data_IF_469307997470
#
_entry.id   IF_469307997470
#
_cell.length_a   1.000
_cell.length_b   1.000
_cell.length_c   1.000
_cell.angle_alpha   90.00
_cell.angle_beta   90.00
_cell.angle_gamma   90.00
#
_symmetry.space_group_name_H-M   'P 1'
#
loop_
_entity.id
_entity.type
_entity.pdbx_description
1 polymer ?
#
# COMPACT_ATOMS: atom_id res chain seq x y z
N UNK A 1 -24.16 -18.91 -8.11
CA UNK A 1 -23.03 -18.59 -9.26
C UNK A 1 -23.36 -18.52 -10.43
N UNK A 2 -24.04 -18.80 -11.10
CA UNK A 2 -24.59 -18.67 -12.33
C UNK A 2 -25.17 -17.16 -12.16
N UNK A 3 -25.71 -16.46 -11.55
CA UNK A 3 -26.27 -14.91 -11.56
C UNK A 3 -25.16 -14.18 -10.77
N UNK A 4 -23.92 -14.55 -10.28
CA UNK A 4 -23.14 -13.74 -9.97
C UNK A 4 -21.99 -13.61 -11.50
N UNK A 5 -21.66 -14.54 -12.53
CA UNK A 5 -21.59 -14.88 -13.47
C UNK A 5 -22.23 -13.72 -14.71
N UNK A 6 -23.67 -13.95 -14.38
CA UNK A 6 -23.99 -13.45 -15.37
C UNK A 6 -23.54 -11.75 -15.06
N UNK A 7 -24.39 -11.31 -14.34
CA UNK A 7 -23.91 -9.82 -13.41
C UNK A 7 -22.37 -9.65 -13.97
N UNK A 8 -21.92 -9.77 -13.95
CA UNK A 8 -20.16 -9.44 -14.41
C UNK A 8 -20.06 -9.23 -15.69
N UNK A 9 -20.81 -10.33 -16.16
CA UNK A 9 -20.91 -10.09 -17.97
C UNK A 9 -22.05 -8.96 -18.79
N UNK A 10 -22.70 -8.52 -17.37
CA UNK A 10 -23.73 -7.92 -18.18
C UNK A 10 -23.07 -6.09 -18.08
N UNK A 11 -22.40 -6.04 -16.60
CA UNK A 11 -21.48 -4.90 -15.56
C UNK A 11 -20.50 -4.54 -16.79
N UNK A 12 -19.40 -5.62 -16.99
CA UNK A 12 -17.49 -5.55 -17.38
C UNK A 12 -17.91 -4.14 -17.93
N UNK A 13 -18.66 -3.63 -18.79
CA UNK A 13 -18.60 -2.72 -19.83
C UNK A 13 -19.06 -1.04 -19.26
N UNK A 14 -19.36 -1.53 -18.19
CA UNK A 14 -20.21 0.05 -17.54
C UNK A 14 -19.13 0.15 -16.25
N UNK A 15 -18.52 -0.93 -15.53
CA UNK A 15 -18.23 -0.37 -13.79
C UNK A 15 -16.86 -0.70 -14.73
N UNK A 16 -15.88 0.27 -13.56
CA UNK A 16 -14.34 -0.10 -13.68
C UNK A 16 -13.92 -1.44 -13.18
N UNK A 17 -12.93 -1.85 -13.76
CA UNK A 17 -12.16 -2.86 -13.44
C UNK A 17 -11.87 -3.50 -11.76
N UNK A 18 -11.09 -2.06 -11.53
CA UNK A 18 -10.95 -2.71 -9.72
C UNK A 18 -11.94 -2.48 -9.15
N UNK A 19 -13.23 -2.09 -9.22
CA UNK A 19 -14.11 -2.16 -8.53
C UNK A 19 -14.85 -3.16 -9.28
N UNK A 20 -15.21 -3.76 -10.36
CA UNK A 20 -15.51 -4.97 -10.58
C UNK A 20 -14.51 -6.10 -9.80
N UNK A 21 -13.90 -6.51 -9.54
CA UNK A 21 -13.04 -7.09 -9.37
C UNK A 21 -12.85 -7.16 -8.11
N UNK A 22 -13.20 -6.17 -7.05
CA UNK A 22 -13.48 -6.49 -5.73
C UNK A 22 -15.12 -6.79 -5.23
N UNK A 23 -15.43 -6.26 -6.29
CA UNK A 23 -17.20 -6.74 -5.74
C UNK A 23 -17.48 -8.07 -6.12
N UNK A 24 -16.58 -8.63 -7.17
CA UNK A 24 -16.67 -10.15 -7.58
C UNK A 24 -16.40 -11.03 -6.53
N UNK A 25 -15.10 -10.60 -6.03
CA UNK A 25 -14.19 -10.94 -5.13
C UNK A 25 -15.40 -11.43 -3.71
N UNK A 26 -15.85 -10.23 -3.36
CA UNK A 26 -16.53 -9.93 -2.29
C UNK A 26 -17.90 -10.99 -2.46
N UNK A 27 -18.30 -11.16 -3.07
CA UNK A 27 -19.81 -11.86 -3.38
C UNK A 27 -19.28 -13.64 -3.37
N UNK A 28 -17.89 -13.53 -4.30
CA UNK A 28 -17.77 -14.84 -3.98
C UNK A 28 -17.60 -15.64 -2.78
N UNK A 29 -16.73 -14.74 -2.13
CA UNK A 29 -16.23 -15.40 -0.54
C UNK A 29 -17.64 -15.21 0.05
N UNK A 30 -19.05 -14.60 0.04
CA UNK A 30 -20.15 -14.54 0.40
C UNK A 30 -21.30 -15.76 -0.08
N UNK A 31 -21.40 -16.12 -0.80
CA UNK A 31 -21.47 -17.01 -1.60
C UNK A 31 -21.33 -18.39 -1.39
N UNK A 32 -19.96 -18.54 -1.06
CA UNK A 32 -19.22 -19.61 -0.33
C UNK A 32 -19.52 -21.36 -1.14
N UNK A 33 -19.08 -21.24 -2.76
CA UNK A 33 -19.75 -22.09 -3.34
C UNK A 33 -18.78 -23.60 -3.25
N UNK A 34 -17.89 -23.41 -2.62
CA UNK A 34 -16.93 -24.76 -2.16
C UNK A 34 -17.18 -25.24 -0.54
N UNK A 35 -16.35 -26.20 -0.46
CA UNK A 35 -16.19 -26.72 1.07
C UNK A 35 -15.04 -26.22 1.55
N UNK A 36 -13.87 -26.04 0.64
CA UNK A 36 -12.72 -25.33 0.83
C UNK A 36 -12.23 -24.81 -0.20
N UNK A 37 -10.88 -23.42 -0.18
CA UNK A 37 -10.79 -22.37 -1.16
C UNK A 37 -11.26 -21.79 -1.30
N UNK A 38 -12.33 -21.28 -0.92
CA UNK A 38 -13.35 -20.11 -1.25
C UNK A 38 -12.21 -18.85 -1.42
N UNK A 39 -11.80 -18.36 -0.68
CA UNK A 39 -10.52 -17.48 -0.48
C UNK A 39 -9.52 -17.24 -1.71
N UNK A 40 -9.01 -18.63 -1.81
CA UNK A 40 -8.02 -18.95 -2.87
C UNK A 40 -8.56 -18.20 -4.30
N UNK A 41 -9.89 -19.03 -4.76
CA UNK A 41 -10.49 -18.93 -5.76
C UNK A 41 -11.27 -17.35 -6.16
N UNK A 42 -11.63 -16.87 -4.81
CA UNK A 42 -12.17 -15.39 -5.00
C UNK A 42 -10.79 -14.52 -5.28
N UNK A 43 -9.29 -14.90 -5.19
CA UNK A 43 -8.25 -13.95 -5.26
C UNK A 43 -7.87 -14.36 -7.04
N UNK A 44 -7.92 -15.76 -6.99
CA UNK A 44 -7.62 -15.70 -8.29
C UNK A 44 -8.54 -15.40 -9.25
N UNK A 45 -9.99 -15.20 -9.08
CA UNK A 45 -10.87 -14.38 -10.58
C UNK A 45 -10.88 -13.21 -10.24
N UNK A 46 -10.44 -12.27 -8.91
CA UNK A 46 -9.96 -10.85 -8.55
C UNK A 46 -8.99 -10.69 -9.60
N UNK A 47 -7.62 -11.48 -9.63
CA UNK A 47 -6.85 -11.17 -10.27
C UNK A 47 -6.82 -11.68 -11.86
N UNK A 48 -7.74 -12.77 -12.04
CA UNK A 48 -7.96 -12.71 -13.59
C UNK A 48 -8.65 -11.47 -14.58
N UNK A 49 -9.72 -10.88 -13.49
CA UNK A 49 -10.55 -9.78 -14.26
C UNK A 49 -9.32 -8.86 -14.21
N UNK A 50 -8.45 -8.28 -13.48
CA UNK A 50 -7.97 -7.09 -13.59
C UNK A 50 -6.41 -7.82 -14.56
N UNK A 51 -5.76 -9.06 -14.80
CA UNK A 51 -5.58 -9.02 -15.87
C UNK A 51 -5.71 -8.94 -17.14
N UNK A 52 -6.63 -9.31 -17.60
CA UNK A 52 -8.28 -9.23 -18.41
C UNK A 52 -7.78 -7.27 -19.04
N UNK A 53 -7.93 -6.83 -17.66
CA UNK A 53 -8.44 -5.24 -18.07
C UNK A 53 -7.02 -4.69 -18.54
N UNK A 54 -5.69 -5.20 -17.84
CA UNK A 54 -4.27 -3.79 -17.86
C UNK A 54 -3.29 -5.53 -17.52
N UNK A 55 -2.47 -5.90 -18.54
CA UNK A 55 -1.73 -7.39 -18.27
C UNK A 55 -0.75 -7.22 -17.26
N UNK A 56 -0.25 -5.46 -16.67
CA UNK A 56 0.66 -5.36 -15.37
C UNK A 56 -0.03 -5.94 -14.41
N UNK A 57 -1.20 -6.42 -13.96
CA UNK A 57 -1.49 -7.14 -12.85
C UNK A 57 -1.46 -8.46 -12.56
N UNK A 58 -0.72 -8.95 -13.39
CA UNK A 58 -0.25 -10.35 -13.87
C UNK A 58 1.50 -10.74 -12.52
N UNK A 59 1.65 -9.10 -12.77
CA UNK A 59 3.06 -8.61 -12.21
C UNK A 59 2.95 -8.13 -10.74
N UNK A 60 1.48 -7.75 -10.00
CA UNK A 60 1.45 -7.68 -8.82
C UNK A 60 0.67 -8.54 -8.25
N UNK A 61 1.36 -8.60 -6.70
CA UNK A 61 1.29 -9.89 -5.82
C UNK A 61 0.14 -9.31 -4.41
N UNK A 62 -1.12 -9.12 -5.61
CA UNK A 62 -2.47 -8.93 -4.54
C UNK A 62 -2.47 -10.34 -3.30
N UNK A 63 -2.18 -11.40 -3.68
CA UNK A 63 -2.60 -12.61 -3.03
C UNK A 63 -1.24 -12.27 -1.54
N UNK A 64 -0.20 -11.52 -1.96
CA UNK A 64 0.71 -11.83 -0.72
C UNK A 64 0.59 -10.65 -0.07
N UNK A 65 -0.26 -9.18 -0.77
CA UNK A 65 -0.39 -8.43 0.05
C UNK A 65 -1.75 -8.50 1.59
N UNK A 66 -2.62 -9.20 0.88
CA UNK A 66 -3.96 -9.66 1.69
C UNK A 66 -3.22 -10.93 2.66
N UNK A 67 -2.89 -11.67 2.15
CA UNK A 67 -2.17 -12.19 3.37
C UNK A 67 -0.90 -11.73 4.46
N UNK A 68 -0.87 -10.62 4.15
CA UNK A 68 0.36 -9.80 5.02
C UNK A 68 -1.19 -9.05 5.69
N UNK A 69 -2.06 -8.34 5.38
CA UNK A 69 -3.38 -8.21 6.19
C UNK A 69 -4.91 -8.80 6.52
N UNK A 70 -4.24 -9.91 6.62
CA UNK A 70 -5.80 -11.06 6.64
C UNK A 70 -6.50 -10.66 7.79
N UNK A 71 -5.94 -10.00 9.08
CA UNK A 71 -6.73 -9.96 9.67
C UNK A 71 -7.79 -8.56 9.54
N UNK A 72 -7.42 -7.23 8.38
CA UNK A 72 -8.07 -6.85 8.25
C UNK A 72 -9.00 -6.88 6.74
N UNK A 73 -8.47 -8.01 6.41
CA UNK A 73 -9.21 -8.59 5.05
C UNK A 73 -10.81 -9.11 5.55
N UNK A 74 -10.24 -9.94 6.88
CA UNK A 74 -11.69 -10.22 7.23
C UNK A 74 -12.41 -9.46 8.26
N UNK A 75 -11.78 -8.61 8.62
CA UNK A 75 -12.57 -7.15 9.90
C UNK A 75 -13.60 -6.25 8.33
N UNK A 76 -12.84 -6.53 7.10
CA UNK A 76 -13.76 -5.74 6.15
C UNK A 76 -14.72 -6.29 5.96
N UNK A 77 -14.22 -7.79 5.33
CA UNK A 77 -15.91 -9.12 4.97
C UNK A 77 -17.11 -8.76 5.72
N UNK A 78 -16.53 -9.00 7.27
CA UNK A 78 -17.39 -9.12 8.26
C UNK A 78 -17.86 -7.82 8.61
N UNK A 79 -17.69 -6.23 8.37
CA UNK A 79 -18.35 -5.42 8.23
C UNK A 79 -19.52 -5.27 6.95
N UNK A 80 -18.77 -5.54 5.68
CA UNK A 80 -19.73 -5.57 5.14
C UNK A 80 -20.86 -6.29 5.27
N UNK A 81 -20.95 -7.90 5.64
CA UNK A 81 -22.06 -8.60 5.97
C UNK A 81 -22.55 -7.85 7.03
N UNK A 82 -22.82 -7.12 8.04
CA UNK A 82 -23.14 -6.59 8.95
C UNK A 82 -23.88 -5.38 8.03
N UNK A 83 -23.51 -4.50 7.42
CA UNK A 83 -24.21 -3.17 6.45
C UNK A 83 -24.94 -3.68 5.62
N UNK A 84 -24.57 -4.73 5.02
CA UNK A 84 -25.50 -5.10 3.63
C UNK A 84 -25.09 -4.67 2.25
N UNK A 85 -23.62 -4.01 2.31
CA UNK A 85 -22.86 -3.60 1.39
C UNK A 85 -21.94 -3.95 1.37
N UNK A 86 -20.83 -3.75 0.26
CA UNK A 86 -19.90 -4.02 -0.02
C UNK A 86 -18.80 -2.79 -0.12
N UNK A 87 -18.57 -1.75 0.06
CA UNK A 87 -18.29 -0.67 0.01
C UNK A 87 -16.64 -0.86 0.60
N UNK A 88 -16.93 -0.98 1.99
CA UNK A 88 -15.71 -1.04 3.22
C UNK A 88 -14.37 -2.28 2.54
N UNK A 89 -15.22 -3.43 1.49
CA UNK A 89 -14.41 -4.39 0.95
C UNK A 89 -13.66 -3.84 -0.22
N UNK A 90 -14.65 -3.37 -0.97
CA UNK A 90 -14.03 -2.41 -1.97
C UNK A 90 -12.77 -1.50 -1.80
N UNK A 91 -13.50 -0.51 -0.41
CA UNK A 91 -11.81 0.81 -0.38
C UNK A 91 -11.03 -0.27 0.28
N UNK A 92 -10.79 -1.19 1.50
CA UNK A 92 -9.97 -2.15 1.60
C UNK A 92 -8.88 -2.64 0.79
N UNK A 93 -9.84 -3.03 -0.63
CA UNK A 93 -8.68 -3.87 -1.44
C UNK A 93 -8.17 -2.56 -2.86
N UNK A 94 -8.60 -1.92 -2.69
CA UNK A 94 -8.52 -0.73 -3.71
C UNK A 94 -6.86 -0.47 -2.56
N UNK A 95 -6.87 0.34 -1.55
CA UNK A 95 -6.00 1.13 -0.40
C UNK A 95 -5.10 -0.44 -0.51
N UNK A 96 -5.12 -1.82 -0.79
CA UNK A 96 -4.19 -2.74 -1.10
C UNK A 96 -3.08 -2.65 -2.59
N UNK A 97 -4.02 -2.25 -3.19
CA UNK A 97 -3.62 -2.57 -5.15
C UNK A 97 -2.46 -0.52 -4.93
N UNK A 98 -3.12 0.09 -4.08
CA UNK A 98 -2.29 1.18 -4.16
C UNK A 98 -1.24 1.29 -3.40
N UNK A 99 -0.92 0.50 -2.43
CA UNK A 99 -0.28 0.26 -1.62
C UNK A 99 1.21 -0.49 -1.91
N UNK A 100 0.74 -1.66 -2.66
CA UNK A 100 1.73 -2.04 -3.94
C UNK A 100 2.07 -1.04 -4.77
N UNK A 101 1.45 -0.90 -5.68
CA UNK A 101 1.90 -0.03 -6.99
C UNK A 101 2.99 1.29 -6.13
N UNK A 102 2.13 1.94 -4.87
CA UNK A 102 3.37 2.49 -4.16
C UNK A 102 4.62 1.60 -3.99
N UNK A 103 4.60 1.19 -3.21
CA UNK A 103 6.07 -0.11 -2.79
C UNK A 103 6.75 -0.45 -4.26
N UNK A 104 6.20 -0.54 -5.60
CA UNK A 104 6.52 -1.31 -6.63
C UNK A 104 7.48 0.12 -7.53
N UNK A 105 6.74 1.86 -7.44
CA UNK A 105 7.24 2.47 -7.73
C UNK A 105 8.48 3.26 -6.75
N UNK A 106 8.19 2.73 -5.97
CA UNK A 106 9.56 3.20 -5.64
C UNK A 106 10.96 2.34 -5.28
N UNK A 107 10.77 1.26 -5.53
CA UNK A 107 11.52 0.11 -5.87
C UNK A 107 12.30 0.55 -7.68
N UNK A 108 11.46 0.68 -8.43
CA UNK A 108 12.18 1.37 -9.89
C UNK A 108 12.25 2.49 -9.87
N UNK A 109 12.46 3.46 -8.95
CA UNK A 109 13.21 4.29 -8.92
C UNK A 109 14.61 4.35 -8.04
N UNK A 110 14.20 3.54 -7.41
CA UNK A 110 15.46 3.19 -6.50
C UNK A 110 16.65 2.76 -7.17
N UNK A 111 16.03 1.46 -8.16
CA UNK A 111 16.97 0.66 -8.86
C UNK A 111 17.27 1.58 -9.92
N UNK A 112 16.88 2.64 -10.67
CA UNK A 112 17.05 3.60 -11.47
C UNK A 112 18.16 4.61 -11.14
N UNK A 113 18.41 4.70 -9.81
CA UNK A 113 19.71 5.52 -9.30
C UNK A 113 20.59 4.59 -9.05
N UNK A 114 20.79 3.10 -9.21
CA UNK A 114 21.69 2.45 -8.83
C UNK A 114 22.42 2.41 -10.02
N UNK A 115 22.10 2.05 -11.64
CA UNK A 115 21.88 1.92 -12.80
C UNK A 115 22.72 3.17 -13.21
N UNK A 116 22.54 4.30 -12.48
CA UNK A 116 22.97 5.52 -13.13
C UNK A 116 24.57 5.52 -12.37
N UNK A 117 25.20 4.82 -11.53
CA UNK A 117 26.45 5.72 -11.21
C UNK A 117 27.41 5.10 -12.37
N UNK A 118 27.27 5.33 -13.58
CA UNK A 118 28.91 5.38 -14.22
C UNK A 118 28.87 6.70 -14.61
N UNK A 119 29.01 7.99 -14.29
CA UNK A 119 29.51 9.12 -14.58
C UNK A 119 28.87 10.09 -14.57
N UNK A 120 28.95 11.15 -13.85
CA UNK A 120 29.08 12.30 -13.29
C UNK A 120 28.92 13.04 -12.37
N UNK A 121 29.59 13.76 -11.77
CA UNK A 121 29.96 14.34 -10.30
C UNK A 121 28.89 15.31 -10.31
N UNK A 122 27.69 15.63 -9.81
CA UNK A 122 26.64 16.59 -9.62
C UNK A 122 25.73 16.07 -9.02
N UNK A 123 25.67 14.64 -7.96
CA UNK A 123 23.88 14.70 -7.84
C UNK A 123 24.18 14.59 -6.13
N UNK A 124 25.10 14.08 -5.62
CA UNK A 124 25.32 13.88 -3.76
C UNK A 124 25.08 15.20 -3.42
N UNK A 125 24.67 16.40 -3.23
CA UNK A 125 24.62 17.88 -2.72
C UNK A 125 22.81 17.74 -1.74
N UNK A 126 21.68 17.34 -2.85
CA UNK A 126 20.86 17.07 -2.25
C UNK A 126 19.77 16.29 -1.09
N UNK A 127 20.79 15.00 -1.34
CA UNK A 127 20.56 13.92 -0.12
C UNK A 127 20.68 14.26 0.94
N UNK A 128 22.35 14.77 1.02
CA UNK A 128 22.71 14.94 2.49
C UNK A 128 22.29 16.37 3.14
N UNK A 129 21.81 17.66 1.58
CA UNK A 129 21.26 18.53 2.01
C UNK A 129 19.63 18.22 3.06
N UNK A 130 19.15 17.63 2.09
CA UNK A 130 17.57 17.01 3.11
C UNK A 130 17.52 16.19 4.54
N UNK A 131 19.10 15.49 4.56
CA UNK A 131 19.26 14.51 5.81
C UNK A 131 19.73 15.89 7.01
N UNK A 132 20.78 16.72 6.34
CA UNK A 132 20.83 17.60 7.29
C UNK A 132 19.97 18.60 7.29
N UNK A 133 18.50 19.23 7.14
CA UNK A 133 17.41 19.75 7.47
C UNK A 133 16.37 19.13 8.31
N UNK A 134 16.69 17.49 8.33
CA UNK A 134 16.09 16.76 9.47
C UNK A 134 16.53 16.93 10.68
N UNK A 135 17.88 16.36 10.58
CA UNK A 135 18.96 16.64 11.73
C UNK A 135 18.64 17.75 12.39
N UNK A 136 18.41 18.89 11.60
CA UNK A 136 18.29 20.34 12.42
C UNK A 136 17.20 20.58 12.70
N UNK A 137 15.98 19.93 12.00
CA UNK A 137 14.47 20.14 12.91
C UNK A 137 14.63 19.28 14.03
N UNK A 138 15.04 18.36 13.82
CA UNK A 138 15.19 17.41 15.40
C UNK A 138 15.88 18.05 16.19
N UNK A 139 17.49 19.00 16.50
CA UNK A 139 17.72 19.72 17.28
C UNK A 139 17.25 21.21 17.82
N UNK A 140 16.44 21.43 16.61
CA UNK A 140 15.37 22.61 16.99
C UNK A 140 14.28 22.02 18.24
N UNK A 141 14.06 21.17 17.74
CA UNK A 141 12.34 20.75 18.43
C UNK A 141 12.74 19.17 18.57
N UNK A 142 13.20 18.34 19.69
CA UNK A 142 13.56 17.00 19.57
C UNK A 142 12.21 16.85 19.84
N UNK A 143 11.25 16.92 20.48
CA UNK A 143 9.56 16.29 20.64
C UNK A 143 8.70 16.61 19.39
N UNK A 144 9.26 17.18 18.36
CA UNK A 144 8.53 17.40 17.16
C UNK A 144 7.81 15.36 16.62
N UNK A 145 6.52 15.67 16.15
CA UNK A 145 6.27 14.58 15.44
C UNK A 145 6.39 14.31 13.99
N UNK A 146 6.14 13.50 13.76
CA UNK A 146 7.00 12.93 12.22
C UNK A 146 5.92 13.98 11.11
N UNK A 147 4.52 13.75 11.69
CA UNK A 147 3.93 14.72 11.15
C UNK A 147 4.03 16.07 10.78
N UNK A 148 4.40 17.24 11.99
CA UNK A 148 4.71 18.20 11.95
C UNK A 148 6.27 17.92 11.18
N UNK A 149 6.86 17.51 11.63
CA UNK A 149 8.30 17.54 10.44
C UNK A 149 8.07 17.53 9.41
N UNK A 150 6.84 16.64 8.87
CA UNK A 150 6.29 16.12 7.33
C UNK A 150 6.44 17.58 6.92
N UNK A 151 4.88 18.19 7.10
CA UNK A 151 4.61 19.61 6.83
C UNK A 151 6.17 20.38 6.73
N UNK A 152 6.56 20.80 8.00
CA UNK A 152 7.85 21.95 7.76
C UNK A 152 9.03 21.76 6.97
N UNK A 153 9.11 20.20 6.63
CA UNK A 153 10.14 19.77 5.26
C UNK A 153 9.74 19.60 4.02
N UNK A 154 8.20 20.08 3.77
CA UNK A 154 6.97 20.26 3.05
C UNK A 154 7.36 18.48 2.00
N UNK A 155 7.69 17.57 3.09
CA UNK A 155 8.21 16.07 3.01
C UNK A 155 6.74 15.31 3.13
N UNK A 156 6.28 13.94 1.93
CA UNK A 156 5.52 13.06 2.88
C UNK A 156 5.52 12.68 4.17
N UNK A 157 4.91 12.33 5.47
CA UNK A 157 4.65 11.44 6.41
C UNK A 157 6.08 10.13 6.37
N UNK A 158 5.54 9.22 5.18
CA UNK A 158 5.98 8.36 4.61
C UNK A 158 7.67 8.70 4.18
N UNK A 159 8.13 9.86 3.84
CA UNK A 159 9.26 10.01 3.44
C UNK A 159 10.22 10.02 4.92
N UNK A 160 9.72 10.74 5.32
CA UNK A 160 10.44 11.41 6.82
C UNK A 160 10.64 10.03 7.82
N UNK A 161 9.61 9.53 7.89
CA UNK A 161 9.43 7.68 8.48
C UNK A 161 10.74 7.15 7.70
N UNK A 162 11.10 7.14 6.59
CA UNK A 162 12.19 6.41 6.06
C UNK A 162 13.32 6.94 5.95
N UNK A 163 13.36 8.15 6.06
CA UNK A 163 14.65 9.02 6.47
C UNK A 163 15.02 8.82 7.88
N UNK A 164 13.95 8.95 9.22
CA UNK A 164 14.25 8.61 10.43
C UNK A 164 14.65 7.02 10.54
N UNK A 165 14.07 6.38 10.23
CA UNK A 165 14.85 4.90 9.95
C UNK A 165 16.09 5.04 10.06
N UNK A 166 16.29 4.75 8.58
CA UNK A 166 18.12 5.08 7.97
C UNK A 166 18.34 5.81 9.10
N UNK A 167 18.24 7.45 9.67
CA UNK A 167 19.25 7.84 10.73
C UNK A 167 19.20 6.69 12.23
N UNK A 168 18.45 6.04 12.61
CA UNK A 168 18.03 5.48 13.50
C UNK A 168 18.89 4.18 13.35
N UNK A 169 19.12 3.61 12.02
CA UNK A 169 19.72 2.53 11.83
C UNK A 169 21.44 2.88 11.09
N UNK A 170 21.56 3.77 11.19
CA UNK A 170 22.70 4.78 10.61
C UNK A 170 23.61 4.83 12.11
N UNK A 171 22.41 4.84 13.35
CA UNK A 171 23.10 5.59 15.10
C UNK A 171 23.41 7.08 15.02
N UNK A 172 22.59 8.01 14.04
CA UNK A 172 23.21 9.27 14.00
C UNK A 172 21.71 10.13 14.71
N UNK A 173 20.56 9.15 15.01
CA UNK A 173 19.44 9.58 15.70
C UNK A 173 19.14 8.56 17.07
N UNK A 174 18.80 8.55 17.78
CA UNK A 174 17.77 7.36 18.99
C UNK A 174 17.02 8.23 19.78
N UNK A 175 15.46 7.43 19.82
CA UNK A 175 14.46 7.69 20.00
C UNK A 175 15.10 7.12 21.89
N UNK A 176 14.40 8.64 22.44
CA UNK A 176 14.15 8.28 24.05
C UNK A 176 13.24 7.97 24.35
N UNK A 177 12.36 7.14 25.61
CA UNK A 177 11.01 7.38 25.46
C UNK A 177 10.09 6.78 25.34
N UNK A 178 8.79 6.30 25.44
CA UNK A 178 7.62 5.77 24.85
C UNK A 178 7.13 6.76 23.45
N UNK A 179 6.40 5.57 22.85
CA UNK A 179 5.71 6.20 21.54
C UNK A 179 5.04 7.52 21.85
N UNK A 180 4.77 7.47 22.58
CA UNK A 180 3.72 8.72 22.66
C UNK A 180 4.14 10.14 23.53
N UNK A 181 5.43 9.74 24.24
CA UNK A 181 5.74 11.05 25.15
C UNK A 181 7.59 10.44 25.06
N UNK A 182 8.03 9.89 23.90
CA UNK A 182 9.34 10.27 23.61
C UNK A 182 9.85 11.58 22.89
N UNK A 183 11.37 11.40 22.60
CA UNK A 183 11.87 12.48 21.70
C UNK A 183 13.03 11.89 21.34
N UNK A 184 13.38 12.61 20.29
CA UNK A 184 14.70 11.96 19.09
C UNK A 184 16.00 12.63 20.14
#
# INVERSE_FOLDING_TARGET
MNELFDWMNEVKDQVHPLILSSVFHYEFVFIHPFTDGNGRMARLWHTAILVKWNPVFEYIPIESQIEKFQDDYYDAIAKCHVEGESTVFIEFMLAQIDNILDELLNQMTNSATDDAIIDTNGANHDADNMEGRLLSGLEQNPCITQTDLAEELSLSRRTVQRMMKKLMDDGKIKRIGSTRTGYW
#
